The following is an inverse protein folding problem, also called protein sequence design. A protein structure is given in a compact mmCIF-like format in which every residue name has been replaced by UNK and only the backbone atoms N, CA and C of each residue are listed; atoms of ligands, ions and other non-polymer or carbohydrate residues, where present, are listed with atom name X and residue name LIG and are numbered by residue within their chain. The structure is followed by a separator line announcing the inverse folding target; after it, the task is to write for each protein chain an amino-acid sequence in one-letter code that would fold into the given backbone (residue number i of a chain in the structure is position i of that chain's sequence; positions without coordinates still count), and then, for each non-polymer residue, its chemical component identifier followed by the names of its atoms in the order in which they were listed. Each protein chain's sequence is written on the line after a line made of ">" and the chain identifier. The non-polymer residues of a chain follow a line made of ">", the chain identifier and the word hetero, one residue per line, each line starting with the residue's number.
data_IF_578398623458
#
_entry.id   IF_578398623458
#
_cell.length_a   1.000
_cell.length_b   1.000
_cell.length_c   1.000
_cell.angle_alpha   90.00
_cell.angle_beta   90.00
_cell.angle_gamma   90.00
#
_symmetry.space_group_name_H-M   'P 1'
#
loop_
_entity.id
_entity.type
_entity.pdbx_description
1 polymer ?
#
# COMPACT_ATOMS: atom_id res chain seq x y z
N UNK A 1 14.64 5.91 9.95
CA UNK A 1 15.47 4.97 8.32
C UNK A 1 14.85 4.53 7.44
N UNK A 2 15.01 5.04 6.36
CA UNK A 2 13.78 4.24 5.26
C UNK A 2 14.04 2.59 5.02
N UNK A 3 12.10 2.22 5.04
CA UNK A 3 11.90 0.83 5.26
C UNK A 3 12.69 0.69 3.58
N UNK A 4 12.98 -0.77 3.38
CA UNK A 4 13.34 -1.09 1.55
C UNK A 4 12.40 -1.49 1.04
N UNK A 5 11.14 -1.59 1.33
CA UNK A 5 9.76 -2.25 0.52
C UNK A 5 8.30 -1.40 1.40
N UNK A 6 7.69 -0.86 0.88
CA UNK A 6 5.87 -0.42 1.42
C UNK A 6 5.05 -1.24 0.91
N UNK A 7 4.11 -1.86 1.84
CA UNK A 7 3.02 -2.40 1.41
C UNK A 7 1.79 -1.64 2.35
N UNK A 8 1.19 -1.48 1.33
CA UNK A 8 -0.84 -0.98 1.96
C UNK A 8 -1.89 -1.07 0.95
N UNK A 9 -2.57 -1.69 2.33
CA UNK A 9 -4.09 -2.10 1.39
C UNK A 9 -4.97 -1.02 0.97
N UNK A 10 -5.42 -1.16 0.32
CA UNK A 10 -6.67 0.26 -0.29
C UNK A 10 -7.74 -0.33 -0.59
N UNK A 11 -8.87 -0.15 0.33
CA UNK A 11 -10.27 -0.25 0.09
C UNK A 11 -10.64 0.18 -1.28
N UNK A 12 -11.40 -1.57 -1.90
CA UNK A 12 -12.06 -1.60 -3.06
C UNK A 12 -13.09 -0.96 -3.20
N UNK A 13 -12.59 0.40 -3.34
CA UNK A 13 -14.05 1.69 -3.63
C UNK A 13 -14.04 2.61 -4.88
N UNK A 14 -13.85 1.41 -5.75
CA UNK A 14 -13.86 1.66 -7.22
C UNK A 14 -12.47 2.50 -7.61
N UNK A 15 -11.15 2.54 -6.71
CA UNK A 15 -9.61 2.78 -6.99
C UNK A 15 -9.26 1.38 -7.66
N UNK A 16 -8.78 1.78 -9.03
CA UNK A 16 -8.01 0.75 -9.73
C UNK A 16 -6.59 1.53 -9.50
N UNK A 17 -5.93 0.84 -10.12
CA UNK A 17 -4.48 1.03 -10.20
C UNK A 17 -4.27 2.48 -11.37
N UNK A 18 -5.13 2.77 -12.05
CA UNK A 18 -4.95 3.80 -13.06
C UNK A 18 -5.36 5.20 -11.78
N UNK A 19 -6.35 5.19 -11.00
CA UNK A 19 -6.07 5.92 -9.60
C UNK A 19 -4.89 6.20 -9.19
N UNK A 20 -4.74 5.38 -8.87
CA UNK A 20 -3.09 4.80 -7.97
C UNK A 20 -2.16 5.01 -9.21
N UNK A 21 -1.77 5.18 -10.34
CA UNK A 21 -1.18 5.79 -11.50
C UNK A 21 -0.32 7.23 -11.11
N UNK A 22 -1.73 7.90 -10.92
CA UNK A 22 -1.55 9.44 -11.23
C UNK A 22 -1.13 9.82 -9.93
N UNK A 23 -1.53 9.58 -8.69
CA UNK A 23 -0.57 9.86 -7.78
C UNK A 23 0.17 9.82 -7.70
N UNK A 24 0.85 8.24 -8.10
CA UNK A 24 2.55 7.76 -7.63
C UNK A 24 2.83 8.77 -8.85
N UNK A 25 2.98 9.18 -10.25
CA UNK A 25 3.41 9.74 -10.87
C UNK A 25 3.83 11.12 -10.33
N UNK A 26 2.57 11.79 -9.56
CA UNK A 26 3.41 12.85 -9.24
C UNK A 26 3.92 12.83 -7.46
N UNK A 27 4.11 11.49 -7.02
CA UNK A 27 4.80 11.69 -5.82
C UNK A 27 6.12 10.95 -6.16
N UNK A 28 6.42 10.17 -6.74
CA UNK A 28 7.38 9.29 -7.58
C UNK A 28 7.78 9.45 -9.10
N UNK A 29 7.62 10.53 -9.80
CA UNK A 29 7.35 10.21 -10.89
C UNK A 29 6.78 9.50 -12.01
N UNK A 30 6.75 9.55 -13.04
CA UNK A 30 5.68 9.35 -14.19
C UNK A 30 5.96 7.52 -13.91
N UNK A 31 4.56 7.15 -13.93
CA UNK A 31 4.33 5.56 -14.13
C UNK A 31 5.11 5.44 -15.65
N UNK A 32 5.57 4.00 -15.62
CA UNK A 32 5.30 3.41 -16.93
C UNK A 32 4.44 2.64 -17.60
N UNK A 33 4.61 2.17 -18.70
CA UNK A 33 2.94 1.48 -18.88
C UNK A 33 2.88 0.09 -17.83
N UNK A 34 1.54 -0.11 -17.40
CA UNK A 34 0.86 -1.13 -16.46
C UNK A 34 1.24 -2.19 -16.98
N UNK A 35 1.64 -3.68 -16.91
CA UNK A 35 1.77 -5.07 -17.66
C UNK A 35 1.11 -5.96 -16.97
N UNK A 36 0.12 -6.24 -17.10
CA UNK A 36 -0.89 -7.49 -16.12
C UNK A 36 -0.12 -8.91 -16.21
N UNK A 37 0.29 -9.21 -15.00
CA UNK A 37 1.37 -10.23 -14.83
C UNK A 37 0.40 -11.57 -14.21
N UNK A 38 -0.30 -12.17 -14.65
CA UNK A 38 -1.60 -13.21 -13.76
C UNK A 38 -2.43 -12.74 -13.43
N UNK A 39 -2.24 -12.26 -12.01
CA UNK A 39 -3.46 -11.49 -11.59
C UNK A 39 -3.04 -10.47 -11.05
N UNK A 40 -1.52 -10.02 -10.73
CA UNK A 40 -0.73 -8.59 -10.46
C UNK A 40 -0.76 -7.20 -11.80
N UNK A 41 -0.76 -6.62 -11.42
CA UNK A 41 -0.52 -5.23 -12.32
C UNK A 41 0.58 -4.71 -11.92
N UNK A 42 1.58 -4.66 -13.01
CA UNK A 42 3.01 -3.99 -12.74
C UNK A 42 3.40 -2.97 -13.20
N UNK A 43 4.13 -1.58 -12.23
CA UNK A 43 4.76 -1.07 -13.28
C UNK A 43 6.11 -0.29 -12.73
N UNK A 44 6.72 0.63 -13.34
CA UNK A 44 7.81 1.97 -12.08
C UNK A 44 7.15 3.07 -12.45
N UNK A 45 7.15 3.71 -10.93
CA UNK A 45 6.89 4.78 -10.85
C UNK A 45 8.09 5.48 -10.59
N UNK A 46 8.90 6.59 -11.58
CA UNK A 46 10.10 6.86 -11.89
C UNK A 46 11.45 5.57 -11.68
N UNK A 47 12.29 5.57 -10.41
CA UNK A 47 12.79 4.41 -10.63
C UNK A 47 12.33 3.23 -9.42
N UNK A 48 10.71 3.57 -8.81
CA UNK A 48 10.60 2.62 -7.77
C UNK A 48 9.75 1.61 -8.69
N UNK A 49 9.64 0.39 -8.36
CA UNK A 49 9.34 -0.87 -8.77
C UNK A 49 7.81 -1.21 -7.93
N UNK A 50 6.68 -1.38 -8.80
CA UNK A 50 5.38 -0.83 -8.05
C UNK A 50 4.61 -2.51 -8.42
N UNK A 51 3.91 -2.96 -7.62
CA UNK A 51 3.19 -3.78 -7.85
C UNK A 51 1.92 -3.92 -7.25
N UNK A 52 0.55 -4.26 -8.44
CA UNK A 52 -0.85 -4.00 -7.36
C UNK A 52 -1.42 -4.51 -7.79
N UNK A 53 -2.22 -5.32 -6.73
CA UNK A 53 -2.62 -7.01 -6.23
C UNK A 53 -4.42 -6.43 -6.15
N UNK A 54 -4.98 -6.17 -7.38
CA UNK A 54 -6.07 -6.60 -6.89
C UNK A 54 -7.28 -7.72 -6.02
N UNK A 55 -8.09 -7.22 -5.22
CA UNK A 55 -8.51 -8.25 -4.53
C UNK A 55 -7.62 -8.84 -3.43
N UNK A 56 -7.05 -8.69 -2.92
CA UNK A 56 -5.66 -9.57 -2.04
C UNK A 56 -6.47 -9.91 -1.48
N UNK A 57 -7.04 -9.26 -0.46
CA UNK A 57 -8.16 -9.82 0.36
C UNK A 57 -9.14 -9.35 0.40
N UNK A 58 -10.41 -9.99 -0.05
CA UNK A 58 -11.55 -9.63 -0.02
C UNK A 58 -11.85 -8.29 -0.77
N UNK A 59 -12.45 -7.44 0.18
CA UNK A 59 -12.37 -5.76 -0.92
C UNK A 59 -11.81 -4.98 -0.71
N UNK A 60 -10.20 -5.88 -0.33
CA UNK A 60 -8.85 -5.00 0.24
C UNK A 60 -7.28 -5.30 -1.48
N UNK A 61 -7.29 -4.10 -1.91
CA UNK A 61 -6.09 -4.49 -2.89
C UNK A 61 -4.58 -3.89 -2.17
N UNK A 62 -3.65 -4.94 -2.70
CA UNK A 62 -2.46 -4.62 -2.61
C UNK A 62 -1.91 -3.54 -3.38
N UNK A 63 -1.20 -2.60 -2.36
CA UNK A 63 -0.03 -1.98 -3.54
C UNK A 63 1.18 -2.04 -2.65
N UNK A 64 2.34 -2.66 -3.28
CA UNK A 64 3.86 -2.91 -2.87
C UNK A 64 4.93 -1.90 -3.59
N UNK A 65 5.16 -1.29 -2.90
CA UNK A 65 6.51 -0.27 -3.64
C UNK A 65 8.17 -1.06 -3.01
N UNK A 66 8.91 -1.76 -4.19
CA UNK A 66 9.72 -2.74 -3.84
C UNK A 66 11.19 -1.67 -3.92
N UNK A 67 11.32 -0.92 -2.97
CA UNK A 67 12.46 0.32 -2.98
C UNK A 67 12.39 1.52 -1.82
N UNK A 68 13.89 1.39 -1.13
CA UNK A 68 13.69 2.47 -0.08
C UNK A 68 14.08 3.98 -0.64
N UNK A 69 13.81 4.09 -1.98
CA UNK A 69 14.01 5.63 -2.82
C UNK A 69 12.22 5.62 -2.95
N UNK A 70 11.62 6.20 -1.70
CA UNK A 70 10.30 6.76 -1.76
C UNK A 70 10.50 7.88 -0.65
N UNK A 71 9.60 8.63 -1.35
CA UNK A 71 9.14 10.00 -0.23
C UNK A 71 8.84 9.71 1.39
N UNK A 72 8.38 8.50 1.50
CA UNK A 72 7.71 7.96 3.09
C UNK A 72 8.37 7.12 3.44
N UNK A 73 8.81 7.13 4.74
CA UNK A 73 9.82 6.75 5.85
C UNK A 73 9.26 5.15 5.86
N UNK A 74 8.40 4.80 6.10
CA UNK A 74 7.03 3.73 6.17
C UNK A 74 5.81 3.83 5.26
N UNK A 75 5.43 2.06 5.73
CA UNK A 75 4.05 1.89 5.74
C UNK A 75 3.11 2.69 5.80
N UNK A 76 3.46 3.68 6.87
CA UNK A 76 2.36 4.44 7.74
C UNK A 76 2.10 5.55 6.96
N UNK A 77 3.61 6.25 7.26
CA UNK A 77 3.39 7.54 6.28
C UNK A 77 3.41 7.30 4.30
N UNK A 78 3.31 6.07 3.97
CA UNK A 78 3.00 5.81 2.61
C UNK A 78 1.18 6.08 2.89
N UNK A 79 0.86 5.04 3.84
CA UNK A 79 -0.97 4.88 3.87
C UNK A 79 -1.43 6.65 4.35
N UNK A 80 -0.83 7.06 4.60
CA UNK A 80 -1.57 8.82 5.00
C UNK A 80 -1.71 9.43 4.18
N UNK A 81 0.08 9.17 3.45
CA UNK A 81 -0.31 10.10 1.91
C UNK A 81 -1.07 9.26 0.79
N UNK A 82 -1.48 8.17 0.71
CA UNK A 82 -2.03 7.51 -0.10
C UNK A 82 -3.97 7.97 0.21
N UNK A 83 -3.87 7.79 1.74
CA UNK A 83 -5.50 8.32 1.96
C UNK A 83 -5.40 10.00 1.83
N UNK A 84 -4.85 10.97 1.68
CA UNK A 84 -4.62 12.43 1.61
C UNK A 84 -4.74 12.32 -0.30
N UNK A 85 -4.35 11.30 -0.68
CA UNK A 85 -4.60 11.85 -2.23
C UNK A 85 -5.81 10.91 -2.83
N UNK A 86 -6.45 10.07 -2.22
CA UNK A 86 -7.24 9.07 -2.78
C UNK A 86 -8.57 8.81 -2.14
N UNK A 87 -8.54 9.48 -0.93
CA UNK A 87 -10.01 9.98 -0.32
C UNK A 87 -10.40 8.17 0.35
N UNK A 88 -9.45 7.23 -0.19
CA UNK A 88 -10.00 5.69 0.21
C UNK A 88 -9.62 5.14 1.45
N UNK A 89 -10.48 4.39 2.71
CA UNK A 89 -10.01 3.94 3.56
C UNK A 89 -8.43 3.42 3.53
N UNK A 90 -7.24 2.69 4.04
CA UNK A 90 -5.94 2.37 3.78
C UNK A 90 -5.48 1.72 5.20
N UNK A 91 -5.15 0.32 4.88
CA UNK A 91 -4.64 -0.11 6.24
C UNK A 91 -3.12 -0.68 5.79
N UNK A 92 -2.34 -0.75 6.92
CA UNK A 92 -1.01 -1.14 6.43
C UNK A 92 -0.28 -1.93 8.07
N UNK A 93 0.34 -2.53 7.97
CA UNK A 93 1.02 -3.11 8.56
C UNK A 93 1.85 -2.03 9.63
N UNK A 94 1.83 -1.85 11.24
CA UNK A 94 2.26 -1.24 12.01
C UNK A 94 3.95 -1.50 12.13
N UNK A 95 4.22 -2.00 11.88
CA UNK A 95 6.18 -1.54 11.70
C UNK A 95 6.31 -2.52 10.76
N UNK A 96 7.99 -2.75 10.86
CA UNK A 96 8.81 -4.10 10.01
C UNK A 96 8.34 -5.09 10.18
N UNK A 97 7.52 -6.04 9.45
CA UNK A 97 7.14 -7.78 9.64
C UNK A 97 8.88 -8.60 10.03
N UNK A 98 8.90 -8.72 12.31
CA UNK A 98 9.62 -9.47 12.59
C UNK A 98 9.38 -10.60 12.66
N UNK A 99 10.10 -11.49 11.93
CA UNK A 99 9.63 -13.52 11.78
C UNK A 99 9.43 -13.76 13.05
N UNK A 100 10.29 -13.40 14.42
CA UNK A 100 10.12 -14.02 15.51
C UNK A 100 8.95 -13.16 16.44
N UNK A 101 8.20 -12.66 16.03
CA UNK A 101 7.09 -12.27 16.53
C UNK A 101 5.47 -13.01 16.75
N UNK A 102 5.53 -13.53 16.03
CA UNK A 102 4.66 -14.44 15.92
C UNK A 102 2.94 -14.68 15.75
N UNK A 103 2.26 -15.48 15.72
CA UNK A 103 0.90 -15.72 14.74
C UNK A 103 0.07 -14.12 15.36
N UNK A 104 0.32 -13.74 16.90
CA UNK A 104 -0.23 -12.83 17.51
C UNK A 104 -0.22 -11.08 17.11
N UNK A 105 0.84 -10.61 16.80
CA UNK A 105 0.90 -9.95 15.70
C UNK A 105 0.95 -9.51 14.31
N UNK A 106 0.66 -10.97 13.72
CA UNK A 106 -0.01 -10.42 12.35
C UNK A 106 -1.33 -10.26 11.71
N UNK A 107 -2.41 -10.21 13.15
CA UNK A 107 -3.36 -9.41 12.77
C UNK A 107 -3.49 -8.05 13.69
N UNK A 108 -2.18 -7.14 13.56
CA UNK A 108 -2.23 -6.01 14.06
C UNK A 108 -2.18 -5.23 12.85
N UNK A 109 -3.07 -4.01 12.45
CA UNK A 109 -2.66 -3.43 11.11
C UNK A 109 -3.10 -1.91 11.74
N UNK A 110 -2.81 -0.98 10.98
CA UNK A 110 -2.91 0.41 11.36
C UNK A 110 -4.23 0.88 9.99
N UNK A 111 -5.03 1.44 10.29
CA UNK A 111 -6.16 1.71 9.63
C UNK A 111 -6.44 3.28 9.38
N UNK A 112 -6.33 3.80 8.32
CA UNK A 112 -6.37 5.57 7.96
C UNK A 112 -7.72 5.27 7.52
N UNK A 113 -8.64 6.40 7.71
CA UNK A 113 -10.04 6.74 7.01
C UNK A 113 -10.28 8.17 7.38
N UNK A 114 -11.60 8.36 6.85
CA UNK A 114 -11.87 9.48 7.63
C UNK A 114 -12.55 9.75 9.04
N UNK A 115 -12.66 8.65 9.13
CA UNK A 115 -12.55 9.24 11.10
C UNK A 115 -11.55 8.97 11.92
N UNK A 116 -10.19 8.94 10.89
CA UNK A 116 -9.11 9.23 11.54
C UNK A 116 -8.28 8.14 11.48
N UNK A 117 -7.31 7.79 12.37
CA UNK A 117 -5.98 6.41 12.74
C UNK A 117 -6.17 5.61 13.58
N UNK A 118 -6.66 4.23 13.58
CA UNK A 118 -6.54 3.41 14.58
C UNK A 118 -5.69 2.49 14.57
N UNK A 119 -5.34 1.42 15.42
CA UNK A 119 -4.84 0.47 15.13
C UNK A 119 -6.01 -0.92 15.30
N UNK A 120 -6.36 -1.72 14.66
CA UNK A 120 -7.37 -2.47 14.33
C UNK A 120 -6.68 -3.89 14.08
N UNK A 121 -7.77 -5.22 14.70
CA UNK A 121 -7.11 -6.52 14.41
C UNK A 121 -7.77 -6.86 13.37
N UNK A 122 -7.35 -6.87 12.37
CA UNK A 122 -7.48 -7.88 10.87
C UNK A 122 -7.48 -9.13 10.46
N UNK A 123 -8.77 -9.57 10.80
CA UNK A 123 -8.37 -10.77 10.60
C UNK A 123 -8.84 -11.67 8.96
N UNK A 124 -7.87 -11.76 8.34
CA UNK A 124 -7.84 -12.33 6.92
C UNK A 124 -8.72 -13.73 6.50
N UNK A 125 -8.82 -14.15 7.38
CA UNK A 125 -9.37 -15.64 8.04
C UNK A 125 -10.80 -16.28 7.28
#
# INVERSE_FOLDING_TARGET
>A
MRQPDIEIYLKDADVDYKAVADWLSEALGQCSEWVKKGQTYKCKAGNVPVTWLPKAVGKWNSLFLDSDQTPWEDDIACARAAFAALNVEVRCAPGTWVEEEGEETADRWMRISADGEEEITWKTA
#
